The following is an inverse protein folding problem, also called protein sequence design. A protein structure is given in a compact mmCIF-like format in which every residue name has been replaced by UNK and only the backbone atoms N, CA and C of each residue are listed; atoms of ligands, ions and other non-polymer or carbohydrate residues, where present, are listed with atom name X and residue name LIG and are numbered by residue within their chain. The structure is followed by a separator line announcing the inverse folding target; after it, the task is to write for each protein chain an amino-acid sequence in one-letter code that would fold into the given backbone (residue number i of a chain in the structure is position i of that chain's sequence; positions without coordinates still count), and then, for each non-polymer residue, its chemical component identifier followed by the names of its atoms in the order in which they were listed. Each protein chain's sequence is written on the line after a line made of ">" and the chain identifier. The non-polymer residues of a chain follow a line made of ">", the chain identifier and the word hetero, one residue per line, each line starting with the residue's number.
data_IF_960007195484
#
_entry.id   IF_960007195484
#
_cell.length_a   1.000
_cell.length_b   1.000
_cell.length_c   1.000
_cell.angle_alpha   90.00
_cell.angle_beta   90.00
_cell.angle_gamma   90.00
#
_symmetry.space_group_name_H-M   'P 1'
#
loop_
_entity.id
_entity.type
_entity.pdbx_description
1 polymer ?
#
# COMPACT_ATOMS: atom_id res chain seq x y z
N UNK A 1 -4.17 21.39 5.77
CA UNK A 1 -3.98 19.46 5.37
C UNK A 1 -4.93 18.87 6.86
N UNK A 2 -4.11 19.37 8.20
CA UNK A 2 -4.87 18.69 8.92
C UNK A 2 -6.26 18.92 9.45
N UNK A 3 -6.66 20.06 9.26
CA UNK A 3 -7.88 20.50 9.22
C UNK A 3 -9.02 19.77 8.54
N UNK A 4 -8.38 19.68 7.26
CA UNK A 4 -9.05 18.76 6.06
C UNK A 4 -9.11 17.16 6.16
N UNK A 5 -8.02 16.78 7.07
CA UNK A 5 -7.83 15.20 7.82
C UNK A 5 -9.14 15.52 9.08
N UNK A 6 -9.32 16.14 9.47
CA UNK A 6 -10.69 15.88 10.63
C UNK A 6 -11.64 16.34 10.12
N UNK A 7 -12.15 16.97 8.67
CA UNK A 7 -13.60 17.17 8.36
C UNK A 7 -13.66 15.60 7.49
N UNK A 8 -12.91 15.24 6.89
CA UNK A 8 -12.70 13.89 6.47
C UNK A 8 -13.27 12.71 7.69
N UNK A 9 -12.69 12.66 9.02
CA UNK A 9 -13.26 12.10 9.32
C UNK A 9 -14.44 12.15 10.55
N UNK A 10 -14.42 13.88 10.61
CA UNK A 10 -16.39 13.53 11.33
C UNK A 10 -17.18 13.23 10.12
N UNK A 11 -16.92 13.39 8.78
CA UNK A 11 -18.01 12.95 7.58
C UNK A 11 -18.08 14.43 6.53
N UNK A 12 -17.57 15.22 6.99
CA UNK A 12 -17.73 16.83 6.55
C UNK A 12 -17.07 16.67 5.34
N UNK A 13 -17.19 15.96 3.82
CA UNK A 13 -16.36 15.88 2.95
C UNK A 13 -16.71 16.63 2.07
N UNK A 14 -17.59 17.80 2.04
CA UNK A 14 -17.99 18.73 0.69
C UNK A 14 -16.94 19.94 1.31
N UNK A 15 -16.48 20.73 2.55
CA UNK A 15 -15.72 21.33 3.38
C UNK A 15 -13.98 20.90 3.17
N UNK A 16 -14.07 19.54 3.48
CA UNK A 16 -12.51 19.03 3.67
C UNK A 16 -12.39 19.26 2.18
N UNK A 17 -13.11 18.93 1.16
CA UNK A 17 -12.45 19.30 -0.70
C UNK A 17 -12.23 20.65 -0.88
N UNK A 18 -13.16 21.43 -0.53
CA UNK A 18 -13.17 22.76 -1.20
C UNK A 18 -11.68 23.31 0.14
N UNK A 19 -11.28 22.96 1.11
CA UNK A 19 -10.01 23.05 1.89
C UNK A 19 -8.80 22.61 1.14
N UNK A 20 -9.26 21.79 0.64
CA UNK A 20 -8.08 20.65 -0.02
C UNK A 20 -7.43 20.89 -1.25
N UNK A 21 -9.01 21.64 -2.18
CA UNK A 21 -8.42 22.48 -3.04
C UNK A 21 -8.09 24.12 -3.38
N UNK A 22 -7.80 24.59 -2.31
CA UNK A 22 -7.42 25.86 -2.04
C UNK A 22 -5.74 25.57 -1.31
N UNK A 23 -5.54 24.29 -0.41
CA UNK A 23 -4.46 24.16 -0.46
C UNK A 23 -3.16 23.60 -1.29
N UNK A 24 -4.16 22.94 -2.62
CA UNK A 24 -3.76 22.17 -4.04
C UNK A 24 -2.80 23.84 -4.95
N UNK A 25 -3.63 24.80 -4.54
CA UNK A 25 -3.56 26.05 -5.55
C UNK A 25 -2.32 27.15 -4.61
N UNK A 26 -2.54 27.39 -3.28
CA UNK A 26 -1.27 27.58 -2.50
C UNK A 26 -0.18 26.87 -2.57
N UNK A 27 -0.60 25.61 -3.02
CA UNK A 27 0.73 24.61 -2.99
C UNK A 27 1.81 25.19 -4.50
N UNK A 28 1.10 25.62 -5.39
CA UNK A 28 1.11 25.76 -7.06
C UNK A 28 1.69 27.27 -6.78
N UNK A 29 1.39 28.42 -5.83
CA UNK A 29 1.30 29.19 -5.66
C UNK A 29 2.86 29.89 -5.31
N UNK A 30 3.30 28.47 -4.06
CA UNK A 30 4.31 28.76 -3.67
C UNK A 30 5.16 27.59 -3.99
N UNK A 31 5.26 27.29 -4.81
CA UNK A 31 6.18 26.02 -6.26
C UNK A 31 6.49 25.44 -5.19
N UNK A 32 5.74 24.24 -4.32
CA UNK A 32 5.74 23.56 -3.39
C UNK A 32 5.23 22.13 -3.49
N UNK A 33 6.31 21.56 -4.04
CA UNK A 33 5.46 20.08 -4.43
C UNK A 33 5.82 19.03 -2.99
N UNK A 34 6.14 19.19 -2.32
CA UNK A 34 5.65 18.55 -1.04
C UNK A 34 4.32 18.81 -0.24
N UNK A 35 4.20 20.41 -0.59
CA UNK A 35 2.82 20.26 -0.06
C UNK A 35 1.57 20.01 -1.15
N UNK A 36 1.66 19.84 -2.25
CA UNK A 36 1.02 19.74 -3.41
C UNK A 36 0.55 18.02 -3.25
N UNK A 37 1.92 17.35 -3.05
CA UNK A 37 2.02 16.22 -2.94
C UNK A 37 1.10 15.11 -1.52
N UNK A 38 1.05 15.86 -0.26
CA UNK A 38 0.09 15.62 0.64
C UNK A 38 -0.94 16.19 0.68
N UNK A 39 -1.67 17.14 0.07
CA UNK A 39 -2.71 17.64 -0.11
C UNK A 39 -3.61 16.84 -0.97
N UNK A 40 -2.55 16.09 -2.39
CA UNK A 40 -3.50 15.31 -3.30
C UNK A 40 -3.84 14.31 -3.00
N UNK A 41 -2.71 13.31 -1.76
CA UNK A 41 -2.91 12.06 -1.19
C UNK A 41 -3.96 12.47 -0.28
N UNK A 42 -4.60 13.48 0.80
CA UNK A 42 -5.37 13.53 1.14
C UNK A 42 -6.74 13.38 0.44
N UNK A 43 -6.68 13.67 -1.01
CA UNK A 43 -7.90 14.38 -1.44
C UNK A 43 -8.25 12.76 -2.22
N UNK A 44 -7.71 12.16 -2.52
CA UNK A 44 -7.46 10.47 -2.71
C UNK A 44 -7.57 9.86 -2.02
N UNK A 45 -7.71 10.15 -0.39
CA UNK A 45 -8.25 9.66 0.92
C UNK A 45 -9.43 9.87 0.78
N UNK A 46 -10.03 11.44 0.63
CA UNK A 46 -11.71 11.44 0.51
C UNK A 46 -12.22 11.07 -0.14
N UNK A 47 -12.18 10.88 -1.47
CA UNK A 47 -12.71 10.22 -2.84
C UNK A 47 -12.85 8.65 -1.97
N UNK A 48 -12.06 8.12 -1.96
CA UNK A 48 -12.28 6.64 -1.32
C UNK A 48 -13.05 6.63 -0.38
N UNK A 49 -13.00 7.37 0.84
CA UNK A 49 -13.71 7.18 1.75
C UNK A 49 -15.29 7.56 1.68
N UNK A 50 -15.96 8.13 0.63
CA UNK A 50 -16.93 8.46 -0.39
C UNK A 50 -17.22 7.33 -1.21
N UNK A 51 -16.13 6.52 -1.19
CA UNK A 51 -16.74 4.91 -1.83
C UNK A 51 -16.70 5.50 -3.67
N UNK A 52 -15.52 6.42 -3.79
CA UNK A 52 -16.11 7.24 -5.32
C UNK A 52 -14.44 6.59 -5.67
N UNK A 53 -14.11 5.39 -5.94
CA UNK A 53 -12.67 4.79 -6.18
C UNK A 53 -12.11 5.76 -7.57
N UNK A 54 -13.05 6.26 -8.98
CA UNK A 54 -12.70 6.72 -9.90
C UNK A 54 -12.19 8.08 -9.92
N UNK A 55 -12.91 8.77 -8.59
CA UNK A 55 -12.35 10.35 -8.78
C UNK A 55 -11.16 10.23 -7.57
N UNK A 56 -10.80 9.27 -7.16
CA UNK A 56 -9.46 9.10 -6.09
C UNK A 56 -8.50 8.92 -7.14
N UNK A 57 -8.26 8.32 -8.09
CA UNK A 57 -7.33 7.74 -9.27
C UNK A 57 -6.26 9.28 -9.41
N UNK A 58 -6.72 9.48 -10.00
CA UNK A 58 -6.24 11.21 -10.78
C UNK A 58 -5.31 11.78 -9.78
N UNK A 59 -5.68 12.44 -8.53
CA UNK A 59 -5.14 12.99 -7.72
C UNK A 59 -4.40 11.90 -6.96
N UNK A 60 -4.33 10.44 -6.72
CA UNK A 60 -3.63 9.65 -6.13
C UNK A 60 -2.13 9.29 -6.73
N UNK A 61 -2.52 9.79 -8.53
CA UNK A 61 -1.48 9.42 -9.65
C UNK A 61 -0.57 10.70 -9.40
N UNK A 62 -1.10 11.72 -9.92
CA UNK A 62 -0.31 12.91 -9.76
C UNK A 62 0.38 13.09 -7.76
N UNK A 63 -0.56 12.81 -7.06
CA UNK A 63 0.19 13.26 -5.63
C UNK A 63 1.89 11.87 -5.25
N UNK A 64 1.23 10.44 -5.93
CA UNK A 64 2.73 9.46 -5.83
C UNK A 64 3.64 9.89 -6.87
N UNK A 65 3.04 10.42 -8.35
CA UNK A 65 4.37 10.89 -9.26
C UNK A 65 4.78 11.87 -8.96
N UNK A 66 5.09 13.01 -7.55
CA UNK A 66 5.61 14.45 -7.53
C UNK A 66 6.36 13.50 -6.20
N UNK A 67 5.68 12.50 -5.27
CA UNK A 67 6.37 11.44 -4.19
C UNK A 67 7.85 10.93 -5.12
N UNK A 68 7.32 10.08 -6.31
CA UNK A 68 8.68 9.43 -6.73
C UNK A 68 9.59 10.19 -8.10
N UNK A 69 9.06 11.38 -8.13
CA UNK A 69 10.45 11.88 -8.83
C UNK A 69 11.31 12.97 -7.53
N UNK A 70 10.48 13.39 -6.66
CA UNK A 70 11.22 13.85 -5.79
C UNK A 70 11.84 12.89 -4.37
N UNK A 71 11.67 11.03 -4.73
CA UNK A 71 12.02 10.27 -3.64
C UNK A 71 11.78 10.92 -1.89
N UNK A 72 10.30 10.97 -1.83
CA UNK A 72 9.69 11.25 -0.65
C UNK A 72 9.20 9.98 -0.05
N UNK A 73 10.19 9.70 0.49
CA UNK A 73 9.99 8.66 1.63
C UNK A 73 9.03 8.55 2.94
N UNK A 74 9.05 10.07 3.32
CA UNK A 74 8.45 10.18 4.70
C UNK A 74 7.37 11.68 4.35
N UNK A 75 6.51 10.78 4.39
CA UNK A 75 4.92 12.21 4.70
C UNK A 75 4.98 12.57 6.50
N UNK A 76 6.43 14.07 6.39
CA UNK A 76 6.35 13.74 7.85
C UNK A 76 4.65 14.53 8.72
N UNK A 77 3.95 15.13 7.81
CA UNK A 77 2.67 15.58 8.78
C UNK A 77 1.55 14.44 8.95
N UNK A 78 1.50 13.52 7.99
CA UNK A 78 0.33 13.28 7.74
C UNK A 78 0.49 11.31 7.20
N UNK A 79 1.49 10.93 7.67
CA UNK A 79 1.76 9.71 7.86
C UNK A 79 0.84 8.72 9.31
N UNK A 80 -0.22 8.26 8.06
CA UNK A 80 -1.28 7.00 8.41
C UNK A 80 -1.34 5.81 8.14
N UNK A 81 -0.48 5.02 8.52
CA UNK A 81 0.04 3.91 7.71
C UNK A 81 -1.28 2.92 7.14
N UNK A 82 -2.53 3.55 7.90
CA UNK A 82 -3.53 2.47 7.58
C UNK A 82 -4.02 3.02 6.19
N UNK A 83 -4.28 4.39 6.62
CA UNK A 83 -4.49 5.36 4.95
C UNK A 83 -3.42 5.50 4.08
N UNK A 84 -2.53 4.82 4.41
CA UNK A 84 -1.37 4.58 3.48
C UNK A 84 -1.61 3.61 2.63
N UNK A 85 -1.83 2.34 3.62
CA UNK A 85 -2.15 1.10 2.93
C UNK A 85 -3.25 1.03 2.31
N UNK A 86 -4.38 1.41 2.65
CA UNK A 86 -5.51 1.99 0.93
C UNK A 86 -5.12 2.59 0.16
N UNK A 87 -4.32 3.49 0.32
CA UNK A 87 -3.86 4.19 -1.45
C UNK A 87 -2.86 3.70 -1.84
N UNK A 88 -2.10 2.57 -1.14
CA UNK A 88 -0.91 1.88 -2.10
C UNK A 88 -1.87 0.63 -2.70
N UNK A 89 -3.01 0.23 -1.61
CA UNK A 89 -3.17 -1.08 -2.55
C UNK A 89 -4.28 -0.22 -3.61
N UNK A 90 -4.68 0.56 -3.61
CA UNK A 90 -5.75 0.95 -4.60
C UNK A 90 -4.61 1.21 -5.62
N UNK A 91 -3.12 2.06 -5.63
CA UNK A 91 -2.22 2.47 -6.69
C UNK A 91 -1.68 0.98 -7.27
N UNK A 92 -1.96 0.18 -6.52
CA UNK A 92 -0.93 -1.21 -6.77
C UNK A 92 -1.88 -2.01 -8.00
N UNK A 93 -3.34 -1.73 -7.26
CA UNK A 93 -4.28 -2.39 -7.94
C UNK A 93 -3.92 -2.14 -9.85
N UNK A 94 -4.15 -0.73 -10.06
CA UNK A 94 -4.21 0.56 -11.35
C UNK A 94 -2.70 0.48 -11.85
N UNK A 95 -1.82 -0.04 -11.33
CA UNK A 95 -0.63 0.14 -11.80
C UNK A 95 0.12 1.45 -11.65
N UNK A 96 -0.42 2.65 -10.94
CA UNK A 96 -0.09 3.32 -10.52
C UNK A 96 1.56 3.51 -9.82
N UNK A 97 2.72 3.59 -10.13
CA UNK A 97 3.78 4.22 -9.68
C UNK A 97 4.76 2.87 -8.64
N UNK A 98 4.52 1.77 -9.29
CA UNK A 98 4.31 0.65 -8.86
C UNK A 98 5.89 0.12 -8.14
N UNK A 99 6.54 0.54 -8.73
CA UNK A 99 8.33 0.34 -8.13
C UNK A 99 8.00 1.55 -6.38
N UNK A 100 8.00 2.51 -6.76
CA UNK A 100 8.03 3.76 -6.10
C UNK A 100 7.12 3.10 -4.76
N UNK A 101 5.67 3.03 -4.73
CA UNK A 101 4.92 2.22 -3.88
C UNK A 101 5.81 0.76 -3.09
N UNK A 102 5.89 0.02 -3.83
CA UNK A 102 6.49 -1.31 -3.47
C UNK A 102 7.90 -0.99 -2.99
N UNK A 103 8.69 0.43 -3.22
CA UNK A 103 9.98 0.46 -2.06
C UNK A 103 9.49 1.29 -0.99
N UNK A 104 8.14 2.21 -1.17
CA UNK A 104 7.57 2.74 0.18
C UNK A 104 7.41 1.90 1.27
N UNK A 105 6.38 1.05 0.94
CA UNK A 105 6.00 -0.54 1.75
C UNK A 105 7.23 -1.06 1.82
N UNK A 106 8.19 -1.83 1.57
CA UNK A 106 9.37 -2.41 2.60
C UNK A 106 10.06 -1.53 3.24
N UNK A 107 10.32 -0.30 2.65
CA UNK A 107 11.41 0.59 3.65
C UNK A 107 10.59 1.30 5.19
N UNK A 108 9.36 1.16 4.96
CA UNK A 108 8.77 2.19 5.67
C UNK A 108 7.80 0.95 6.59
N UNK A 109 7.56 -0.30 6.30
CA UNK A 109 6.91 -1.64 6.87
C UNK A 109 5.70 -1.59 6.66
N UNK A 110 5.10 -1.05 6.13
CA UNK A 110 3.34 -0.59 5.91
C UNK A 110 2.54 -2.18 5.53
N UNK A 111 1.76 -2.71 6.56
CA UNK A 111 1.01 -3.64 6.53
C UNK A 111 -0.24 -3.56 5.13
N UNK A 112 -0.27 -4.49 4.57
CA UNK A 112 -1.23 -4.55 4.07
C UNK A 112 -2.76 -4.50 4.61
N UNK A 113 -4.37 -4.20 4.18
CA UNK A 113 -5.27 -4.36 5.00
C UNK A 113 -5.87 -5.68 4.87
N UNK A 114 -5.79 -6.27 4.34
CA UNK A 114 -6.32 -7.55 4.16
C UNK A 114 -4.93 -8.48 3.47
N UNK A 115 -5.13 -9.93 3.44
CA UNK A 115 -4.10 -10.76 2.85
C UNK A 115 -4.52 -11.07 1.34
N UNK A 116 -5.91 -10.36 1.02
CA UNK A 116 -6.39 -11.10 -0.57
C UNK A 116 -5.83 -9.87 -1.03
N UNK A 117 -4.35 -9.15 -0.60
CA UNK A 117 -4.37 -7.70 -1.79
C UNK A 117 -3.22 -8.57 -2.65
N UNK A 118 -3.76 -9.13 -3.78
CA UNK A 118 -2.57 -10.14 -4.61
C UNK A 118 -1.26 -9.00 -4.66
N UNK A 119 -1.67 -7.91 -5.68
CA UNK A 119 -0.63 -7.32 -6.21
C UNK A 119 0.53 -6.05 -4.61
N UNK A 120 0.39 -6.89 -3.81
CA UNK A 120 1.13 -6.19 -2.42
C UNK A 120 2.25 -7.04 -2.45
N UNK A 121 3.37 -6.16 -1.88
CA UNK A 121 4.89 -7.23 -2.21
C UNK A 121 4.72 -7.50 -0.84
N UNK A 122 4.43 -8.52 -0.61
CA UNK A 122 4.74 -9.44 0.16
C UNK A 122 6.09 -10.03 0.49
N UNK A 123 6.93 -10.03 1.56
CA UNK A 123 8.11 -10.78 1.48
C UNK A 123 8.30 -12.09 1.59
N UNK A 124 7.16 -12.50 1.55
CA UNK A 124 7.13 -14.34 1.43
C UNK A 124 5.64 -14.42 0.98
N UNK A 125 5.95 -15.12 -0.47
CA UNK A 125 4.80 -15.47 -1.66
C UNK A 125 5.10 -17.34 -1.37
N UNK A 126 3.80 -17.80 -0.90
CA UNK A 126 4.03 -19.41 -0.87
C UNK A 126 2.79 -20.03 -1.98
N UNK A 127 3.03 -20.24 -3.85
CA UNK A 127 2.54 -21.04 -4.70
C UNK A 127 2.14 -22.10 -4.43
N UNK A 128 1.13 -22.99 -4.51
CA UNK A 128 0.60 -24.11 -3.62
C UNK A 128 -0.05 -24.59 -4.92
N UNK A 129 -0.71 -24.09 -6.02
CA UNK A 129 -1.30 -24.85 -6.96
C UNK A 129 -0.09 -24.99 -8.44
N UNK A 130 -0.12 -26.34 -8.74
CA UNK A 130 0.60 -27.08 -9.82
C UNK A 130 1.80 -27.29 -8.68
N UNK A 131 2.73 -25.89 -9.01
CA UNK A 131 4.30 -26.32 -8.30
C UNK A 131 4.37 -25.88 -7.14
N UNK A 132 5.06 -26.05 -6.22
CA UNK A 132 4.90 -25.78 -5.09
C UNK A 132 5.87 -24.99 -5.03
N UNK A 133 6.21 -23.57 -4.95
CA UNK A 133 7.15 -22.40 -5.04
C UNK A 133 6.96 -21.98 -4.07
N UNK A 134 8.22 -20.93 -3.34
CA UNK A 134 8.49 -19.87 -2.65
C UNK A 134 9.58 -19.11 -2.90
N UNK A 135 8.90 -17.91 -3.15
CA UNK A 135 9.21 -16.58 -3.14
C UNK A 135 9.39 -15.73 -2.38
N UNK A 136 10.81 -15.29 -1.97
CA UNK A 136 11.49 -13.91 -1.25
C UNK A 136 11.32 -13.02 -2.19
N UNK A 137 11.00 -11.69 -1.59
CA UNK A 137 10.62 -10.23 -2.38
C UNK A 137 10.81 -10.41 -3.69
N UNK A 138 9.49 -11.67 -4.16
CA UNK A 138 9.53 -11.91 -5.65
C UNK A 138 10.26 -12.41 -6.52
N UNK A 139 11.43 -13.26 -5.69
CA UNK A 139 12.59 -13.94 -6.31
C UNK A 139 12.10 -15.05 -5.94
N UNK A 140 12.31 -16.33 -7.08
CA UNK A 140 12.06 -17.38 -6.62
C UNK A 140 13.11 -18.11 -5.71
N UNK A 141 12.92 -18.57 -4.30
CA UNK A 141 13.85 -19.93 -3.86
C UNK A 141 14.29 -20.77 -4.44
N UNK A 142 15.35 -20.89 -4.63
CA UNK A 142 16.29 -22.11 -5.10
C UNK A 142 16.86 -22.96 -3.87
N UNK A 143 16.99 -24.21 -3.89
CA UNK A 143 17.61 -24.57 -2.93
C UNK A 143 18.24 -25.27 -3.21
N UNK A 144 19.46 -24.75 -2.82
CA UNK A 144 20.65 -25.47 -3.29
C UNK A 144 21.42 -26.86 -2.60
N UNK A 145 21.70 -28.09 -3.06
CA UNK A 145 22.65 -28.95 -1.98
C UNK A 145 21.10 -30.06 -1.41
N UNK A 146 21.44 -30.70 -0.50
CA UNK A 146 20.44 -31.32 0.02
C UNK A 146 19.30 -31.12 0.62
N UNK A 147 18.62 -30.95 -0.08
CA UNK A 147 17.09 -30.29 0.26
C UNK A 147 16.47 -31.12 1.51
N UNK A 148 16.44 -29.97 2.77
CA UNK A 148 15.79 -30.14 3.79
C UNK A 148 14.59 -30.64 3.04
N UNK A 149 13.58 -31.72 3.49
CA UNK A 149 12.75 -32.41 2.98
C UNK A 149 11.63 -32.22 4.08
N UNK A 150 11.86 -32.60 5.37
CA UNK A 150 10.92 -32.39 6.35
C UNK A 150 10.94 -30.88 7.04
N UNK A 151 11.51 -30.06 6.66
CA UNK A 151 11.06 -28.28 6.99
C UNK A 151 10.01 -27.96 5.86
N UNK A 152 10.50 -28.66 4.70
CA UNK A 152 9.53 -28.48 3.15
C UNK A 152 8.01 -29.20 3.82
N UNK A 153 8.39 -30.37 4.08
CA UNK A 153 7.07 -30.95 4.20
C UNK A 153 6.08 -30.46 4.87
N UNK A 154 6.58 -29.70 6.09
CA UNK A 154 6.23 -29.09 7.35
C UNK A 154 5.50 -28.29 6.80
N UNK A 155 6.00 -27.23 5.85
CA UNK A 155 5.80 -26.28 5.67
C UNK A 155 4.57 -26.40 4.87
N UNK A 156 4.50 -27.44 3.71
CA UNK A 156 3.66 -27.81 2.15
C UNK A 156 2.40 -28.38 3.51
N UNK A 157 2.43 -29.00 4.96
CA UNK A 157 1.09 -29.42 5.80
C UNK A 157 0.50 -28.92 6.21
N UNK A 158 1.20 -27.24 6.68
CA UNK A 158 0.50 -26.16 7.64
C UNK A 158 -0.13 -25.20 6.25
N UNK A 159 0.67 -25.37 5.24
CA UNK A 159 -0.52 -24.46 4.27
C UNK A 159 -2.00 -25.11 3.52
N UNK A 160 -1.85 -26.59 3.76
CA UNK A 160 -2.52 -27.01 3.04
C UNK A 160 -3.86 -27.13 4.56
N UNK A 161 -3.15 -26.97 5.67
CA UNK A 161 -4.22 -27.43 7.08
C UNK A 161 -4.68 -25.67 7.28
N UNK A 162 -4.88 -24.65 6.08
CA UNK A 162 -4.87 -23.24 6.50
C UNK A 162 -4.95 -22.74 7.16
N UNK A 163 -3.22 -22.77 7.49
CA UNK A 163 -2.69 -21.52 8.51
C UNK A 163 -3.34 -21.85 10.22
N UNK A 164 -4.27 -23.11 10.19
CA UNK A 164 -4.91 -23.20 11.75
C UNK A 164 -4.01 -24.15 12.26
N UNK A 165 -3.79 -23.86 13.52
CA UNK A 165 -3.16 -24.46 14.75
C UNK A 165 -3.25 -25.90 14.20
N UNK A 166 -2.25 -26.77 14.18
CA UNK A 166 -2.42 -27.82 13.57
C UNK A 166 -1.55 -28.91 15.25
N UNK A 167 -1.86 -29.71 15.53
CA UNK A 167 -1.70 -30.48 16.80
C UNK A 167 -0.56 -31.22 16.52
N UNK A 168 0.89 -31.35 17.29
CA UNK A 168 1.72 -31.89 17.08
C UNK A 168 1.53 -33.39 17.38
N UNK A 169 0.58 -34.19 17.66
CA UNK A 169 0.03 -35.33 17.88
C UNK A 169 -0.40 -36.02 16.26
N UNK A 170 -0.21 -35.81 15.25
CA UNK A 170 -0.96 -36.07 13.93
C UNK A 170 0.08 -36.56 13.21
#
# INVERSE_FOLDING_TARGET
>A
LRLAEIMIEVGDLEDAHDHLSNVIQYAHILKSDLLEHQALLIKAFLWRKNNNEVEALLPLQQGLSIAADNDYLVLNFCWRPHVMAKLFSLALQHGIEVDYVKSVIRRRHVRAESHECDHWPWPIKIYTLGKFEIHLDDVPLRFQGKTQHKPLELLKYLCASGGKSVNQDR
#
